data_IF_371631069764
#
_entry.id   IF_371631069764
#
_cell.length_a   1.000
_cell.length_b   1.000
_cell.length_c   1.000
_cell.angle_alpha   90.00
_cell.angle_beta   90.00
_cell.angle_gamma   90.00
#
_symmetry.space_group_name_H-M   'P 1'
#
loop_
_entity.id
_entity.type
_entity.pdbx_description
1 polymer ?
#
# COMPACT_ATOMS: atom_id res chain seq x y z
N UNK A 1 21.81 -5.50 30.14
CA UNK A 1 21.01 -4.07 30.31
C UNK A 1 19.33 -4.63 29.09
N UNK A 2 19.20 -5.17 28.29
CA UNK A 2 18.44 -5.80 27.44
C UNK A 2 16.88 -6.69 28.66
N UNK A 3 17.61 -7.35 29.55
CA UNK A 3 16.60 -7.93 30.30
C UNK A 3 16.20 -6.63 31.07
N UNK A 4 17.14 -6.00 31.46
CA UNK A 4 16.24 -4.80 32.80
C UNK A 4 15.05 -3.93 31.43
N UNK A 5 15.51 -3.82 30.68
CA UNK A 5 14.31 -2.52 29.93
C UNK A 5 13.35 -3.27 29.44
N UNK A 6 13.61 -4.63 29.25
CA UNK A 6 12.05 -5.22 29.04
C UNK A 6 11.18 -5.49 30.76
N UNK A 7 11.98 -6.23 31.64
CA UNK A 7 11.38 -5.80 33.03
C UNK A 7 10.47 -4.61 33.72
N UNK A 8 11.35 -3.26 32.91
CA UNK A 8 11.24 -1.82 33.09
C UNK A 8 10.00 -1.90 31.89
N UNK A 9 9.72 -1.99 31.07
CA UNK A 9 8.63 -1.92 30.15
C UNK A 9 7.32 -2.91 30.80
N UNK A 10 7.33 -4.22 31.11
CA UNK A 10 6.45 -5.11 31.51
C UNK A 10 5.59 -4.11 33.10
N UNK A 11 6.75 -3.44 33.94
CA UNK A 11 6.09 -3.12 35.23
C UNK A 11 5.18 -1.95 34.63
N UNK A 12 5.35 -1.27 33.55
CA UNK A 12 4.60 -0.37 33.14
C UNK A 12 3.19 -0.71 32.18
N UNK A 13 2.62 -1.93 32.41
CA UNK A 13 1.94 -2.75 31.13
C UNK A 13 0.60 -1.02 30.64
N UNK A 14 0.07 -0.62 31.37
CA UNK A 14 -0.78 0.10 30.68
C UNK A 14 -0.20 1.25 29.66
N UNK A 15 0.72 2.15 30.34
CA UNK A 15 1.97 2.89 29.70
C UNK A 15 2.21 2.44 28.12
N UNK A 16 2.69 1.24 28.34
CA UNK A 16 3.23 0.53 27.32
C UNK A 16 2.22 -0.09 26.36
N UNK A 17 1.12 -0.59 26.87
CA UNK A 17 -0.20 -0.88 25.90
C UNK A 17 -0.53 0.17 25.07
N UNK A 18 -0.74 1.49 26.16
CA UNK A 18 -1.31 2.40 25.01
C UNK A 18 -0.48 2.97 23.93
N UNK A 19 1.06 3.19 24.58
CA UNK A 19 1.92 4.19 23.68
C UNK A 19 2.53 2.78 22.06
N UNK A 20 2.44 1.75 22.32
CA UNK A 20 2.42 0.55 21.23
C UNK A 20 0.94 0.95 20.13
N UNK A 21 -0.15 0.78 21.15
CA UNK A 21 -1.19 0.67 20.38
C UNK A 21 -1.55 1.81 19.61
N UNK A 22 -0.97 2.90 19.71
CA UNK A 22 -0.81 4.00 19.02
C UNK A 22 0.16 4.40 17.96
N UNK A 23 1.14 3.33 17.97
CA UNK A 23 2.05 3.48 16.77
C UNK A 23 1.66 2.42 15.92
N UNK A 24 0.83 1.40 16.31
CA UNK A 24 0.75 -0.16 15.52
C UNK A 24 -0.54 0.78 14.66
N UNK A 25 -1.89 1.43 15.13
CA UNK A 25 -2.59 2.11 14.42
C UNK A 25 -2.20 3.12 13.53
N UNK A 26 -0.95 4.12 13.87
CA UNK A 26 -0.54 4.94 12.83
C UNK A 26 -0.46 4.02 11.67
N UNK A 27 0.42 3.21 11.89
CA UNK A 27 1.51 2.40 11.21
C UNK A 27 0.41 1.63 9.84
N UNK A 28 -0.90 0.86 11.17
CA UNK A 28 -1.53 0.25 10.05
C UNK A 28 -2.07 0.97 9.18
N UNK A 29 -2.84 2.16 9.44
CA UNK A 29 -3.64 2.96 8.48
C UNK A 29 -2.21 3.43 7.86
N UNK A 30 -1.25 3.41 7.37
CA UNK A 30 -0.56 4.32 6.53
C UNK A 30 -0.07 2.74 5.48
N UNK A 31 0.15 1.78 6.27
CA UNK A 31 0.09 0.34 5.35
C UNK A 31 -1.08 0.06 4.62
N UNK A 32 -1.97 0.27 5.24
CA UNK A 32 -3.51 0.25 4.44
C UNK A 32 -3.50 1.06 3.00
N UNK A 33 -3.24 2.45 3.28
CA UNK A 33 -3.43 3.27 2.03
C UNK A 33 -2.60 2.91 0.90
N UNK A 34 -1.54 2.38 0.83
CA UNK A 34 -0.75 1.65 0.07
C UNK A 34 -1.01 0.38 -0.56
N UNK A 35 -1.46 -0.47 0.30
CA UNK A 35 -2.36 -1.99 0.09
C UNK A 35 -3.19 -1.84 -1.05
N UNK A 36 -4.08 -0.84 -0.32
CA UNK A 36 -5.25 0.13 -1.23
C UNK A 36 -5.03 0.36 -2.75
N UNK A 37 -3.82 1.63 -2.89
CA UNK A 37 -2.91 1.74 -4.22
C UNK A 37 -2.71 0.56 -4.96
N UNK A 38 -1.90 -0.71 -4.32
CA UNK A 38 -1.31 -1.30 -5.12
C UNK A 38 -2.36 -2.42 -5.32
N UNK A 39 -3.32 -2.56 -4.70
CA UNK A 39 -4.80 -3.48 -5.63
C UNK A 39 -5.38 -2.80 -6.20
N UNK A 40 -5.47 -1.44 -5.96
CA UNK A 40 -6.55 -0.91 -7.48
C UNK A 40 -5.47 -1.19 -8.58
N UNK A 41 -3.86 -0.98 -8.41
CA UNK A 41 -3.56 -0.82 -9.65
C UNK A 41 -3.49 -1.94 -10.06
N UNK A 42 -3.32 -3.44 -9.36
CA UNK A 42 -3.05 -4.54 -9.49
C UNK A 42 -4.38 -4.76 -10.38
N UNK A 43 -5.53 -4.52 -10.11
CA UNK A 43 -6.54 -5.10 -10.53
C UNK A 43 -6.75 -4.40 -12.05
N UNK A 44 -6.54 -2.90 -12.07
CA UNK A 44 -6.81 -2.08 -13.17
C UNK A 44 -5.40 -2.82 -14.23
N UNK A 45 -4.33 -3.10 -13.68
CA UNK A 45 -3.08 -4.06 -14.95
C UNK A 45 -3.93 -5.62 -15.28
N UNK A 46 -4.39 -6.00 -14.30
CA UNK A 46 -5.05 -7.31 -14.63
C UNK A 46 -6.25 -7.30 -16.02
N UNK A 47 -7.07 -6.44 -15.58
CA UNK A 47 -8.15 -5.55 -16.61
C UNK A 47 -7.32 -5.70 -17.89
N UNK A 48 -6.96 -4.50 -18.01
CA UNK A 48 -5.68 -4.28 -19.41
C UNK A 48 -5.22 -5.16 -19.58
N UNK A 49 -4.63 -5.79 -19.18
CA UNK A 49 -3.86 -7.34 -19.89
C UNK A 49 -4.52 -8.00 -20.45
N UNK A 50 -5.59 -8.73 -19.57
CA UNK A 50 -6.74 -9.42 -20.64
C UNK A 50 -7.65 -8.83 -21.64
N UNK A 51 -7.74 -7.69 -21.77
CA UNK A 51 -8.39 -6.83 -22.62
C UNK A 51 -7.46 -6.80 -23.97
N UNK A 52 -6.37 -6.64 -23.19
CA UNK A 52 -5.11 -6.82 -25.21
C UNK A 52 -4.43 -7.90 -25.47
N UNK A 53 -5.21 -9.03 -24.18
CA UNK A 53 -4.53 -10.27 -24.36
C UNK A 53 -4.41 -10.99 -26.22
N UNK A 54 -3.47 -10.86 -27.23
CA UNK A 54 -3.14 -11.11 -28.42
C UNK A 54 -3.38 -9.87 -28.78
N UNK A 55 -3.20 -8.56 -28.61
CA UNK A 55 -2.66 -7.58 -29.52
C UNK A 55 -1.34 -7.07 -29.42
N UNK A 56 -0.02 -8.05 -29.85
CA UNK A 56 1.50 -7.38 -29.99
C UNK A 56 1.23 -6.20 -30.68
N UNK A 57 0.96 -5.57 -31.19
CA UNK A 57 0.66 -4.34 -31.78
C UNK A 57 -0.56 -3.19 -32.66
N UNK A 58 -1.08 -2.83 -31.44
CA UNK A 58 -1.82 -1.39 -32.35
C UNK A 58 -1.51 -0.19 -32.53
N UNK A 59 -2.15 -0.28 -34.23
CA UNK A 59 -1.72 0.85 -34.77
C UNK A 59 -2.84 2.00 -34.64
N UNK A 60 -2.55 3.12 -34.06
CA UNK A 60 -3.51 3.67 -33.98
C UNK A 60 -2.82 5.37 -34.76
N UNK A 61 -3.69 6.04 -35.52
CA UNK A 61 -3.88 6.69 -36.71
C UNK A 61 -3.53 8.03 -35.36
N UNK A 62 -2.52 8.91 -36.17
CA UNK A 62 -2.60 10.45 -36.11
C UNK A 62 -4.18 11.01 -36.09
N UNK A 63 -4.39 11.68 -34.88
CA UNK A 63 -5.55 12.85 -35.13
C UNK A 63 -5.48 13.18 -36.11
N UNK A 64 -6.10 13.86 -37.35
CA UNK A 64 -6.27 14.58 -37.84
C UNK A 64 -6.25 15.92 -37.29
N UNK A 65 -7.03 16.08 -35.86
CA UNK A 65 -6.96 17.20 -35.12
C UNK A 65 -7.18 16.69 -33.68
N UNK A 66 -6.21 17.86 -33.40
CA UNK A 66 -5.56 18.21 -31.62
C UNK A 66 -4.82 17.70 -30.94
N UNK A 67 -3.89 17.51 -31.93
CA UNK A 67 -1.94 18.33 -31.46
C UNK A 67 -2.28 20.27 -31.47
N UNK A 68 -2.25 20.35 -29.84
CA UNK A 68 -2.01 21.47 -29.57
C UNK A 68 -0.93 21.62 -28.51
#
# INVERSE_FOLDING_TARGET
MFRLTIKNLLANKVRFALTTFGVTLAVAFVVSAFVLGDGLRSSFTDVSEEITAGVDIEVRNVADFGDA
#
